data_IF_596034873938
#
_entry.id   IF_596034873938
#
_cell.length_a   1.000
_cell.length_b   1.000
_cell.length_c   1.000
_cell.angle_alpha   90.00
_cell.angle_beta   90.00
_cell.angle_gamma   90.00
#
_symmetry.space_group_name_H-M   'P 1'
#
loop_
_entity.id
_entity.type
_entity.pdbx_description
1 polymer ?
#
# COMPACT_ATOMS: atom_id res chain seq x y z
N UNK A 1 23.63 33.58 56.06
CA UNK A 1 22.27 32.68 55.68
C UNK A 1 21.87 33.41 54.52
N UNK A 2 22.39 32.17 53.57
CA UNK A 2 22.19 32.45 52.06
C UNK A 2 20.83 31.90 51.71
N UNK A 3 19.80 32.33 51.01
CA UNK A 3 18.51 31.40 50.59
C UNK A 3 18.60 31.08 49.89
N UNK A 4 18.56 29.39 49.69
CA UNK A 4 18.38 28.35 48.79
C UNK A 4 17.53 28.85 48.11
N UNK A 5 17.72 28.85 46.62
CA UNK A 5 17.09 29.16 45.12
C UNK A 5 16.29 27.57 45.31
N UNK A 6 14.90 27.51 45.16
CA UNK A 6 14.12 26.27 45.06
C UNK A 6 13.92 26.46 43.54
N UNK A 7 14.78 25.19 42.76
CA UNK A 7 14.59 25.01 41.46
C UNK A 7 12.97 24.18 41.30
N UNK A 8 12.46 24.95 40.49
CA UNK A 8 10.87 24.83 40.19
C UNK A 8 10.70 23.08 39.38
N UNK A 9 10.62 22.40 39.56
CA UNK A 9 11.02 20.97 38.78
C UNK A 9 10.09 20.73 37.83
N UNK A 10 8.73 21.74 37.70
CA UNK A 10 7.78 21.63 36.42
C UNK A 10 7.61 21.85 35.12
N UNK A 11 8.86 21.75 35.03
CA UNK A 11 8.72 21.58 33.80
C UNK A 11 9.49 20.29 32.57
N UNK A 12 9.12 19.07 33.05
CA UNK A 12 8.94 17.96 32.46
C UNK A 12 7.60 18.00 31.91
N UNK A 13 7.35 19.02 31.19
CA UNK A 13 6.25 18.67 30.40
C UNK A 13 6.59 17.42 29.21
N UNK A 14 5.32 16.40 29.63
CA UNK A 14 5.62 15.26 28.66
C UNK A 14 5.90 15.65 27.16
N UNK A 15 7.32 14.51 26.99
CA UNK A 15 7.77 14.27 25.92
C UNK A 15 7.26 13.69 24.86
N UNK A 16 5.42 13.35 24.84
CA UNK A 16 4.74 12.49 24.19
C UNK A 16 4.62 12.45 23.48
N UNK A 17 5.34 12.19 21.76
CA UNK A 17 5.79 12.34 20.79
C UNK A 17 4.12 12.76 19.91
N UNK A 18 4.11 13.37 19.06
CA UNK A 18 2.80 13.56 18.44
C UNK A 18 2.98 12.48 17.65
N UNK A 19 1.93 12.36 17.13
CA UNK A 19 1.29 11.36 15.72
C UNK A 19 1.77 12.53 14.48
N UNK A 20 2.60 11.49 13.89
CA UNK A 20 3.47 12.31 12.52
C UNK A 20 2.91 11.33 11.61
N UNK A 21 2.42 12.37 10.33
CA UNK A 21 2.45 11.15 9.14
C UNK A 21 2.93 11.01 7.96
N UNK A 22 3.42 10.09 7.33
CA UNK A 22 4.14 9.37 6.67
C UNK A 22 3.92 8.47 5.88
N UNK A 23 5.16 8.72 4.48
CA UNK A 23 4.33 7.97 3.37
C UNK A 23 5.23 7.07 3.18
N UNK A 24 4.46 5.80 2.39
CA UNK A 24 5.59 4.56 2.03
C UNK A 24 5.13 4.56 0.39
N UNK A 25 6.05 4.75 -0.22
CA UNK A 25 5.98 4.65 -1.83
C UNK A 25 5.93 3.09 -2.46
N UNK A 26 4.72 2.49 -3.25
CA UNK A 26 4.85 1.22 -3.46
C UNK A 26 5.21 1.34 -5.15
N UNK A 27 6.68 0.82 -5.41
CA UNK A 27 7.03 1.09 -6.81
C UNK A 27 6.62 -0.62 -7.74
N UNK A 28 6.44 -0.25 -9.19
CA UNK A 28 6.29 -2.00 -9.81
C UNK A 28 7.57 -2.33 -9.88
N UNK A 29 8.07 -2.26 -9.82
CA UNK A 29 9.86 -2.97 -9.40
C UNK A 29 9.78 -3.63 -8.37
N UNK A 30 8.93 -3.24 -7.66
CA UNK A 30 8.87 -4.43 -6.10
C UNK A 30 7.66 -5.52 -6.68
N UNK A 31 7.66 -5.59 -7.19
CA UNK A 31 6.56 -6.68 -7.56
C UNK A 31 6.43 -7.58 -8.55
N UNK A 32 6.33 -9.17 -8.12
CA UNK A 32 6.48 -10.25 -8.67
C UNK A 32 5.63 -10.87 -9.17
N UNK A 33 5.20 -11.81 -10.03
CA UNK A 33 3.97 -12.46 -10.92
C UNK A 33 3.42 -13.75 -9.58
N UNK A 34 2.48 -13.33 -9.61
CA UNK A 34 1.94 -14.76 -8.67
C UNK A 34 2.29 -16.12 -9.24
N UNK A 35 1.84 -16.03 -10.45
CA UNK A 35 2.13 -17.72 -11.34
C UNK A 35 3.03 -17.27 -12.18
N UNK A 36 3.89 -18.65 -12.25
CA UNK A 36 5.07 -19.05 -13.36
C UNK A 36 4.86 -19.13 -15.05
N UNK A 37 3.75 -19.29 -15.39
CA UNK A 37 3.17 -19.21 -16.32
C UNK A 37 2.57 -18.07 -17.60
N UNK A 38 3.17 -16.55 -17.06
CA UNK A 38 3.55 -15.10 -17.89
C UNK A 38 4.38 -15.04 -17.70
N UNK A 39 5.02 -14.70 -19.20
CA UNK A 39 5.91 -14.38 -19.63
C UNK A 39 5.94 -12.74 -19.88
N UNK A 40 6.07 -12.44 -18.47
CA UNK A 40 5.50 -10.92 -18.12
C UNK A 40 6.91 -9.90 -18.18
N UNK A 41 6.46 -8.71 -18.95
CA UNK A 41 7.20 -7.65 -19.29
C UNK A 41 7.24 -6.49 -18.32
N UNK A 42 8.19 -6.02 -17.40
CA UNK A 42 8.67 -4.78 -17.13
C UNK A 42 8.72 -3.91 -17.80
N UNK A 43 8.28 -2.95 -18.18
CA UNK A 43 7.97 -2.54 -19.72
C UNK A 43 8.15 -1.03 -18.54
N UNK A 44 9.63 -0.65 -18.47
CA UNK A 44 9.95 0.67 -18.18
C UNK A 44 9.41 1.51 -17.23
N UNK A 45 7.99 1.35 -16.64
CA UNK A 45 7.55 2.34 -15.58
C UNK A 45 5.70 2.09 -15.16
N UNK A 46 5.09 0.45 -15.42
CA UNK A 46 4.38 0.31 -15.61
C UNK A 46 4.44 -1.20 -15.60
N UNK A 47 3.38 -1.81 -14.57
CA UNK A 47 2.99 -3.16 -14.74
C UNK A 47 1.64 -3.96 -15.96
N UNK A 48 1.34 -4.47 -16.79
CA UNK A 48 0.47 -4.72 -17.63
C UNK A 48 0.12 -6.19 -17.61
N UNK A 49 -0.61 -6.38 -18.12
CA UNK A 49 -0.72 -7.99 -18.67
C UNK A 49 0.20 -8.14 -19.75
N UNK A 50 0.86 -9.43 -20.21
CA UNK A 50 1.52 -9.63 -21.15
C UNK A 50 0.54 -10.53 -21.92
N UNK A 51 -0.65 -11.09 -21.98
CA UNK A 51 -1.70 -11.72 -22.86
C UNK A 51 -2.72 -10.57 -22.68
N UNK A 52 -3.59 -10.43 -24.07
CA UNK A 52 -4.90 -9.87 -24.40
C UNK A 52 -5.71 -10.09 -23.64
N UNK A 53 -6.25 -11.71 -23.34
CA UNK A 53 -7.19 -12.35 -22.89
C UNK A 53 -7.26 -13.11 -21.45
N UNK A 54 -5.97 -12.93 -20.69
CA UNK A 54 -5.82 -13.60 -19.19
C UNK A 54 -5.89 -12.45 -18.53
N UNK A 55 -6.26 -12.80 -17.38
CA UNK A 55 -5.97 -12.34 -16.47
C UNK A 55 -4.71 -12.54 -15.56
N UNK A 56 -3.69 -11.20 -14.94
CA UNK A 56 -2.77 -11.41 -14.49
C UNK A 56 -2.65 -11.11 -12.63
N UNK A 57 -1.81 -11.67 -12.00
CA UNK A 57 -1.86 -11.58 -10.96
C UNK A 57 -0.78 -11.16 -10.47
N UNK A 58 -0.11 -10.54 -9.57
CA UNK A 58 1.40 -9.68 -8.71
C UNK A 58 1.18 -9.13 -7.34
N UNK A 59 2.25 -9.51 -6.42
CA UNK A 59 2.23 -9.55 -5.40
C UNK A 59 3.90 -8.83 -5.22
N UNK A 60 3.51 -7.38 -4.70
CA UNK A 60 4.50 -6.52 -3.83
C UNK A 60 4.71 -6.16 -2.32
N UNK A 61 5.65 -6.75 -1.91
CA UNK A 61 6.00 -6.61 -0.31
C UNK A 61 5.65 -5.34 -0.02
N UNK A 62 5.32 -5.14 1.12
CA UNK A 62 4.95 -3.71 2.35
C UNK A 62 5.31 -3.38 3.35
N UNK A 63 6.40 -2.40 3.49
CA UNK A 63 7.42 -2.93 4.64
C UNK A 63 7.02 -1.24 5.65
N UNK A 64 5.84 -1.96 6.87
CA UNK A 64 5.62 -0.33 7.63
C UNK A 64 6.29 -0.95 8.47
N UNK A 65 6.59 0.37 9.63
CA UNK A 65 6.82 0.05 11.07
C UNK A 65 6.12 -0.29 11.72
N UNK A 66 6.53 -1.11 13.25
CA UNK A 66 5.55 -2.05 14.02
C UNK A 66 4.57 -1.16 14.65
N UNK A 67 3.07 -0.61 14.79
CA UNK A 67 2.30 -0.25 15.43
C UNK A 67 2.16 1.11 14.40
N UNK A 68 2.61 1.09 12.96
CA UNK A 68 2.01 2.27 12.24
C UNK A 68 0.35 1.99 11.68
N UNK A 69 -0.19 3.09 11.90
CA UNK A 69 -1.68 3.48 11.67
C UNK A 69 -1.52 3.79 9.64
N UNK A 70 -2.42 2.62 9.19
CA UNK A 70 -2.59 2.66 7.61
C UNK A 70 -3.84 4.14 7.72
N UNK A 71 -3.42 4.71 7.11
CA UNK A 71 -4.95 5.78 6.95
C UNK A 71 -5.66 6.04 5.37
N UNK A 72 -4.98 5.82 4.50
CA UNK A 72 -4.94 5.82 3.22
C UNK A 72 -3.97 4.84 2.14
N UNK A 73 -4.56 4.61 0.90
CA UNK A 73 -4.24 3.95 -0.01
C UNK A 73 -4.48 4.76 -1.52
N UNK A 74 -3.73 5.21 -2.38
CA UNK A 74 -3.34 5.76 -3.25
C UNK A 74 -2.97 5.15 -4.27
N UNK A 75 -3.32 5.08 -5.46
CA UNK A 75 -3.08 4.11 -6.73
C UNK A 75 -3.01 4.94 -8.08
N UNK A 76 -2.19 4.72 -8.61
CA UNK A 76 -2.18 5.52 -10.17
C UNK A 76 -2.42 4.48 -11.48
N UNK A 77 -3.09 4.56 -12.08
CA UNK A 77 -3.30 4.00 -13.57
C UNK A 77 -3.89 4.23 -14.37
N UNK A 78 -3.84 3.78 -15.87
CA UNK A 78 -4.26 4.02 -17.15
C UNK A 78 -5.26 2.56 -17.47
N UNK A 79 -6.59 3.25 -17.49
CA UNK A 79 -7.49 2.27 -18.40
C UNK A 79 -7.75 3.44 -19.72
N UNK A 80 -8.17 2.33 -20.49
CA UNK A 80 -8.80 2.80 -22.03
C UNK A 80 -9.91 2.02 -22.58
N UNK A 81 -10.14 0.91 -22.38
CA UNK A 81 -11.47 -0.03 -22.10
C UNK A 81 -12.60 0.06 -20.87
N UNK A 82 -13.59 -0.06 -21.39
CA UNK A 82 -14.60 0.20 -20.41
C UNK A 82 -15.04 -1.42 -20.03
N UNK A 83 -14.48 -2.35 -20.14
CA UNK A 83 -14.79 -4.01 -20.07
C UNK A 83 -13.51 -4.26 -19.26
N UNK A 84 -11.88 -3.59 -19.35
CA UNK A 84 -10.70 -4.38 -18.94
C UNK A 84 -10.92 -3.88 -16.87
N UNK A 85 -10.44 -4.63 -16.69
CA UNK A 85 -10.49 -4.49 -14.95
C UNK A 85 -9.03 -4.39 -14.48
N UNK A 86 -8.01 -3.22 -13.44
CA UNK A 86 -7.64 -3.52 -12.84
C UNK A 86 -8.00 -3.41 -11.41
N UNK A 87 -7.33 -4.21 -10.46
CA UNK A 87 -7.96 -4.55 -9.17
C UNK A 87 -6.14 -4.21 -8.22
N UNK A 88 -6.75 -3.62 -7.12
CA UNK A 88 -5.69 -3.72 -6.24
C UNK A 88 -6.11 -3.96 -4.49
N UNK A 89 -5.36 -4.87 -3.91
CA UNK A 89 -5.84 -5.07 -2.60
C UNK A 89 -4.39 -4.35 -2.01
N UNK A 90 -4.93 -3.94 -0.84
CA UNK A 90 -3.61 -4.09 0.29
C UNK A 90 -4.11 -5.05 1.47
N UNK A 91 -2.95 -5.94 2.06
CA UNK A 91 -3.37 -7.37 2.60
C UNK A 91 -2.93 -7.31 3.54
N UNK A 92 -3.17 -8.24 4.74
CA UNK A 92 -2.28 -8.82 5.67
C UNK A 92 -2.35 -10.19 5.39
N UNK A 93 -1.65 -10.31 5.06
CA UNK A 93 -1.38 -12.37 5.52
C UNK A 93 -1.00 -13.18 7.17
N UNK A 94 -2.01 -13.79 7.97
CA UNK A 94 -1.64 -14.44 8.75
C UNK A 94 0.10 -15.40 8.59
N UNK A 95 1.10 -15.15 9.29
CA UNK A 95 2.45 -15.75 9.26
C UNK A 95 1.95 -17.34 9.49
N UNK A 96 1.35 -17.67 10.92
CA UNK A 96 0.77 -18.40 11.47
C UNK A 96 -0.36 -19.61 10.38
N UNK A 97 -0.66 -18.60 9.60
CA UNK A 97 -1.60 -19.58 8.82
C UNK A 97 -1.40 -19.79 7.21
N UNK A 98 -0.78 -18.64 6.81
CA UNK A 98 -0.87 -18.30 5.32
C UNK A 98 -2.10 -17.42 5.02
N UNK A 99 -3.17 -16.78 5.93
CA UNK A 99 -4.67 -16.60 5.34
C UNK A 99 -4.16 -15.28 5.19
N UNK A 100 -5.04 -15.38 4.32
CA UNK A 100 -5.02 -13.24 3.35
C UNK A 100 -6.57 -12.78 3.89
N UNK A 101 -6.28 -11.44 4.49
CA UNK A 101 -6.87 -10.67 4.80
C UNK A 101 -6.87 -9.40 4.26
N UNK A 102 -8.18 -8.67 3.21
CA UNK A 102 -8.04 -7.77 2.84
C UNK A 102 -7.99 -6.47 3.95
N UNK A 103 -7.13 -5.29 3.75
CA UNK A 103 -7.28 -3.97 4.23
C UNK A 103 -7.98 -3.14 3.40
N UNK A 104 -8.04 -2.64 2.67
CA UNK A 104 -8.36 -1.80 1.50
C UNK A 104 -8.17 -2.67 0.10
N UNK A 105 -8.97 -1.89 -1.38
CA UNK A 105 -9.65 -2.35 -1.94
C UNK A 105 -9.59 -1.18 -3.03
N UNK A 106 -8.85 -1.16 -4.20
CA UNK A 106 -9.25 -0.25 -5.23
C UNK A 106 -9.50 -0.75 -6.85
N UNK A 107 -10.40 -0.58 -7.22
CA UNK A 107 -10.38 -0.97 -8.69
C UNK A 107 -10.58 0.31 -9.90
N UNK A 108 -10.22 -0.38 -10.66
CA UNK A 108 -10.18 0.63 -11.99
C UNK A 108 -11.97 1.58 -12.30
N UNK A 109 -11.92 2.74 -12.23
CA UNK A 109 -13.32 2.76 -12.48
C UNK A 109 -13.51 2.90 -14.38
N UNK A 110 -15.10 3.84 -14.56
CA UNK A 110 -15.07 4.04 -15.78
C UNK A 110 -14.85 5.14 -16.43
N UNK A 111 -13.59 5.39 -15.91
CA UNK A 111 -13.12 6.81 -16.64
C UNK A 111 -12.15 5.99 -17.75
N UNK A 112 -11.77 6.42 -18.87
CA UNK A 112 -10.39 6.31 -19.79
C UNK A 112 -9.20 7.33 -19.16
N UNK A 113 -8.37 6.92 -19.62
CA UNK A 113 -6.85 7.83 -19.49
C UNK A 113 -6.13 7.26 -18.01
N UNK A 114 -5.37 8.59 -18.11
CA UNK A 114 -4.35 8.25 -16.35
C UNK A 114 -5.31 8.30 -14.96
N UNK A 115 -5.53 8.53 -13.94
CA UNK A 115 -6.23 8.63 -12.99
C UNK A 115 -5.64 7.85 -11.75
N UNK A 116 -5.74 8.82 -10.57
CA UNK A 116 -5.61 8.57 -9.18
C UNK A 116 -6.50 7.83 -8.29
N UNK A 117 -7.01 6.73 -8.16
CA UNK A 117 -8.21 6.44 -7.02
C UNK A 117 -7.25 6.12 -5.82
N UNK A 118 -8.31 6.77 -4.55
CA UNK A 118 -7.89 6.99 -3.11
C UNK A 118 -8.81 5.81 -2.18
N UNK A 119 -8.62 5.25 -1.79
CA UNK A 119 -8.89 4.85 -0.19
C UNK A 119 -9.15 4.71 0.61
N UNK A 120 -10.05 5.51 2.01
CA UNK A 120 -9.06 5.89 2.98
C UNK A 120 -9.83 5.20 3.96
N UNK A 121 -10.75 4.09 3.42
CA UNK A 121 -11.80 3.18 4.42
C UNK A 121 -10.78 1.58 4.62
N UNK A 122 -10.04 1.96 5.65
CA UNK A 122 -8.87 0.81 6.12
C UNK A 122 -9.51 0.30 7.09
N UNK A 123 -9.09 -1.80 6.86
CA UNK A 123 -9.99 -2.53 7.47
C UNK A 123 -8.72 -2.76 8.38
N UNK A 124 -8.49 -2.84 9.91
CA UNK A 124 -7.38 -3.08 10.52
C UNK A 124 -6.08 -2.37 10.53
N UNK A 125 -6.03 -1.22 10.54
CA UNK A 125 -5.52 -0.26 10.04
C UNK A 125 -4.04 -0.20 10.66
N UNK A 126 -3.52 -1.11 11.90
CA UNK A 126 -2.12 -1.14 12.99
C UNK A 126 -1.47 -2.11 12.31
N UNK A 127 -0.45 -1.97 12.08
CA UNK A 127 0.56 -3.09 12.02
C UNK A 127 1.03 -3.69 12.68
N UNK A 128 1.23 -4.75 12.48
CA UNK A 128 2.10 -6.13 13.59
C UNK A 128 2.32 -6.98 12.76
N UNK A 129 4.03 -6.77 13.12
CA UNK A 129 4.81 -7.52 12.07
C UNK A 129 5.14 -8.32 12.44
N UNK A 130 4.42 -9.00 14.07
CA UNK A 130 4.93 -10.43 14.71
C UNK A 130 3.83 -11.29 14.23
N UNK A 131 2.85 -11.27 14.17
CA UNK A 131 1.82 -11.98 13.32
C UNK A 131 1.56 -12.05 12.16
N UNK A 132 1.97 -10.80 11.26
CA UNK A 132 1.04 -10.39 10.18
C UNK A 132 2.73 -9.93 9.42
N UNK A 133 2.43 -10.58 7.76
CA UNK A 133 2.98 -9.84 6.71
C UNK A 133 1.75 -8.91 5.68
N UNK A 134 2.73 -7.86 4.97
CA UNK A 134 1.69 -7.00 4.41
C UNK A 134 2.32 -6.94 2.66
N UNK A 135 1.40 -7.17 1.84
CA UNK A 135 1.33 -7.05 0.55
C UNK A 135 0.18 -6.20 -0.18
N UNK A 136 0.77 -5.96 -1.35
CA UNK A 136 -0.29 -5.64 -2.40
C UNK A 136 -0.63 -6.92 -3.42
N UNK A 137 -1.73 -6.82 -3.45
CA UNK A 137 -1.93 -7.62 -4.19
C UNK A 137 -2.88 -7.21 -5.58
N UNK A 138 -2.39 -6.96 -6.46
CA UNK A 138 -2.47 -6.23 -7.95
C UNK A 138 -3.09 -7.74 -8.96
N UNK A 139 -4.41 -7.09 -9.64
CA UNK A 139 -4.71 -8.37 -10.41
C UNK A 139 -5.11 -7.21 -11.76
N UNK A 140 -4.82 -7.74 -12.94
CA UNK A 140 -5.28 -7.18 -13.92
C UNK A 140 -5.88 -7.91 -15.21
N UNK A 141 -7.13 -7.68 -15.67
CA UNK A 141 -8.01 -8.36 -16.33
C UNK A 141 -8.15 -7.64 -17.70
N UNK A 142 -7.50 -7.96 -19.08
CA UNK A 142 -7.45 -7.12 -20.00
C UNK A 142 -8.68 -7.76 -21.09
N UNK A 143 -9.16 -6.76 -21.88
CA UNK A 143 -10.01 -6.79 -22.63
C UNK A 143 -9.80 -6.78 -23.98
N UNK A 144 -9.19 -7.90 -24.69
CA UNK A 144 -8.43 -8.28 -25.64
C UNK A 144 -7.11 -7.13 -26.77
N UNK A 145 -6.64 -6.30 -25.66
CA UNK A 145 -5.12 -5.88 -25.75
C UNK A 145 -4.70 -5.32 -24.17
N UNK A 146 -3.32 -5.92 -24.36
CA UNK A 146 -2.64 -5.77 -23.21
C UNK A 146 -2.16 -4.55 -22.50
N UNK A 147 -2.70 -3.54 -23.65
CA UNK A 147 -2.25 -1.67 -23.01
C UNK A 147 -3.63 -1.12 -22.47
N UNK A 148 -4.69 -2.23 -22.29
CA UNK A 148 -5.96 -1.77 -21.87
C UNK A 148 -5.81 -1.31 -20.32
N UNK A 149 -5.32 -1.82 -19.28
CA UNK A 149 -5.02 -1.42 -18.21
C UNK A 149 -3.28 -1.38 -17.80
N UNK A 150 -2.74 -0.59 -17.13
CA UNK A 150 -1.40 -0.16 -16.75
C UNK A 150 -1.28 0.23 -15.18
N UNK A 151 -0.93 -0.46 -14.85
CA UNK A 151 -0.39 -0.01 -13.13
C UNK A 151 0.85 0.81 -12.74
N UNK A 152 0.74 2.20 -12.24
CA UNK A 152 2.18 2.74 -11.90
C UNK A 152 2.91 2.69 -11.01
N UNK A 153 2.39 2.27 -9.60
CA UNK A 153 2.34 2.26 -8.63
C UNK A 153 1.19 2.87 -7.52
N UNK A 154 2.15 3.56 -6.49
CA UNK A 154 0.88 3.99 -5.21
C UNK A 154 1.52 4.76 -4.49
N UNK A 155 1.01 5.28 -3.22
CA UNK A 155 1.60 5.39 -2.08
C UNK A 155 0.50 4.84 -0.79
N UNK A 156 1.21 4.55 -0.38
CA UNK A 156 0.39 4.42 1.71
C UNK A 156 0.46 5.13 2.07
N UNK A 157 -0.13 6.35 2.78
CA UNK A 157 -0.18 7.37 3.89
C UNK A 157 -0.52 6.80 5.04
N UNK A 158 0.36 7.21 6.32
CA UNK A 158 0.79 6.41 7.62
C UNK A 158 0.61 7.30 8.80
N UNK A 159 0.41 6.52 9.92
CA UNK A 159 0.65 7.88 11.25
C UNK A 159 1.45 6.84 12.02
N UNK A 160 2.56 7.23 12.88
CA UNK A 160 3.28 6.94 13.78
C UNK A 160 3.56 7.84 15.43
N UNK A 161 3.31 7.21 16.45
CA UNK A 161 3.32 7.80 17.62
C UNK A 161 4.88 7.73 17.53
N UNK A 162 5.23 9.07 17.90
CA UNK A 162 6.94 8.94 18.65
C UNK A 162 6.77 9.04 20.02
N UNK A 163 8.21 8.95 20.92
CA UNK A 163 9.31 8.35 20.55
C UNK A 163 8.92 6.78 20.05
N UNK A 164 9.88 6.63 18.85
CA UNK A 164 9.87 4.71 18.82
C UNK A 164 10.33 4.13 19.81
N UNK A 165 9.86 3.18 20.36
CA UNK A 165 10.58 2.65 21.30
C UNK A 165 12.05 2.15 21.09
#
# INVERSE_FOLDING_TARGET
>A
CHSDVAQNTSDIAALGGGEQTRYYSINVGDFSPYSQTSLWALGNACLRADSATVQQLWIGGVHLPQGATVTELTIGWYRDDALAMGEVYLQRMAIATGTAYSMASIATNSVAGNHLVTDSSILEPVIDNTIYSYHIYLSIDPNNSIVDVKFYGGVITYTITEPLP
#
